data_IF_236117745656
#
_entry.id   IF_236117745656
#
_cell.length_a   1.000
_cell.length_b   1.000
_cell.length_c   1.000
_cell.angle_alpha   90.00
_cell.angle_beta   90.00
_cell.angle_gamma   90.00
#
_symmetry.space_group_name_H-M   'P 1'
#
loop_
_entity.id
_entity.type
_entity.pdbx_description
1 polymer ?
#
# COMPACT_ATOMS: atom_id res chain seq x y z
N UNK A 1 3.58 5.23 5.06
CA UNK A 1 3.33 3.71 4.81
C UNK A 1 4.17 2.97 5.33
N UNK A 2 5.56 3.42 5.47
CA UNK A 2 6.63 2.09 5.81
C UNK A 2 6.06 1.45 7.33
N UNK A 3 5.97 2.81 8.05
CA UNK A 3 6.13 2.30 9.60
C UNK A 3 4.56 1.73 9.74
N UNK A 4 5.23 0.37 11.10
CA UNK A 4 4.70 -0.84 11.57
C UNK A 4 4.55 -1.91 10.35
N UNK A 5 5.04 -1.75 9.32
CA UNK A 5 5.22 -2.96 8.22
C UNK A 5 6.55 -3.09 8.36
N UNK A 6 7.54 -2.32 8.18
CA UNK A 6 8.99 -2.82 8.34
C UNK A 6 9.89 -2.40 9.55
N UNK A 7 10.53 -2.81 9.97
CA UNK A 7 11.76 -2.21 10.80
C UNK A 7 12.43 -1.23 10.66
N UNK A 8 11.89 0.46 11.04
CA UNK A 8 12.60 1.68 10.85
C UNK A 8 13.12 1.68 12.01
N UNK A 9 14.71 2.37 11.60
CA UNK A 9 15.59 2.90 12.75
C UNK A 9 15.99 4.39 11.95
N UNK A 10 15.56 5.20 12.82
CA UNK A 10 15.89 6.55 11.81
C UNK A 10 17.17 7.21 12.11
N UNK A 11 18.06 6.34 13.02
CA UNK A 11 19.42 6.96 13.36
C UNK A 11 20.08 6.42 12.28
N UNK A 12 20.21 4.84 11.99
CA UNK A 12 20.76 3.93 11.07
C UNK A 12 20.24 4.45 9.94
N UNK A 13 19.79 5.06 9.02
CA UNK A 13 18.75 5.23 7.98
C UNK A 13 19.42 7.00 7.59
N UNK A 14 19.83 8.07 8.69
CA UNK A 14 20.03 8.91 8.72
C UNK A 14 18.87 9.83 7.98
N UNK A 15 17.93 9.62 8.62
CA UNK A 15 16.53 10.38 8.61
C UNK A 15 16.14 12.07 9.17
N UNK A 16 16.25 12.90 8.38
CA UNK A 16 15.89 13.94 9.45
C UNK A 16 14.48 14.24 9.40
N UNK A 17 14.00 14.00 8.61
CA UNK A 17 12.08 14.87 8.57
C UNK A 17 11.28 12.81 7.99
N UNK A 18 10.27 12.36 8.45
CA UNK A 18 9.29 11.27 8.34
C UNK A 18 8.36 11.86 8.39
N UNK A 19 6.89 11.71 7.21
CA UNK A 19 5.73 11.88 8.20
C UNK A 19 4.68 10.47 8.01
N UNK A 20 3.96 10.42 9.20
CA UNK A 20 3.25 9.41 9.14
C UNK A 20 1.67 9.44 9.32
N UNK A 21 1.06 8.68 8.83
CA UNK A 21 -0.36 8.28 8.86
C UNK A 21 -1.35 7.39 9.60
N UNK A 22 -1.65 7.41 10.89
CA UNK A 22 -1.88 6.78 11.90
C UNK A 22 -3.22 5.61 11.19
N UNK A 23 -3.77 6.08 9.87
CA UNK A 23 -5.29 5.01 9.34
C UNK A 23 -4.01 4.20 8.41
N UNK A 24 -2.52 4.56 8.27
CA UNK A 24 -1.62 3.29 7.12
C UNK A 24 -1.05 2.05 8.43
N UNK A 25 -1.69 2.24 9.76
CA UNK A 25 -1.34 1.14 10.44
C UNK A 25 -2.28 0.67 11.65
N UNK A 26 -3.78 1.21 10.61
CA UNK A 26 -4.96 1.00 11.82
C UNK A 26 -5.31 1.60 12.65
N UNK A 27 -4.96 2.66 13.11
CA UNK A 27 -5.02 3.80 13.63
C UNK A 27 -6.19 4.94 13.31
N UNK A 28 -6.66 5.87 13.93
CA UNK A 28 -7.84 7.00 13.17
C UNK A 28 -7.34 7.74 11.93
N UNK A 29 -8.11 7.68 11.69
CA UNK A 29 -7.83 9.03 10.54
C UNK A 29 -7.70 10.55 10.90
N UNK A 30 -7.36 11.18 10.00
CA UNK A 30 -7.57 12.68 10.46
C UNK A 30 -6.31 12.77 11.38
N UNK A 31 -5.64 11.86 11.35
CA UNK A 31 -4.14 12.29 12.54
C UNK A 31 -3.07 11.26 12.13
N UNK A 32 -2.02 12.44 12.37
CA UNK A 32 -0.65 12.00 11.41
C UNK A 32 0.59 12.81 12.30
N UNK A 33 1.63 12.19 12.11
CA UNK A 33 2.73 12.72 13.49
C UNK A 33 4.04 13.14 11.91
N UNK A 34 4.85 14.25 12.56
CA UNK A 34 6.18 14.28 11.56
C UNK A 34 6.97 14.28 12.86
N UNK A 35 8.53 13.06 12.57
CA UNK A 35 9.74 13.07 12.81
C UNK A 35 10.51 14.17 12.46
N UNK A 36 11.07 14.67 13.01
CA UNK A 36 11.79 15.68 12.96
C UNK A 36 13.21 15.67 14.03
N UNK A 37 14.15 15.59 13.27
CA UNK A 37 15.80 15.07 14.07
C UNK A 37 16.23 16.57 14.81
N UNK A 38 16.96 15.83 16.01
CA UNK A 38 17.09 17.05 16.63
C UNK A 38 18.46 17.20 16.58
N UNK A 39 19.33 15.96 16.55
CA UNK A 39 20.63 16.31 16.84
C UNK A 39 21.19 15.44 15.25
N UNK A 40 21.85 16.28 14.13
CA UNK A 40 22.00 17.75 14.25
C UNK A 40 20.99 18.57 14.05
N UNK A 41 20.61 19.67 14.33
CA UNK A 41 19.39 20.55 14.61
C UNK A 41 18.59 20.45 13.61
N UNK A 42 17.21 20.25 12.73
CA UNK A 42 16.65 20.40 11.75
C UNK A 42 15.76 21.73 11.91
N UNK A 43 15.77 22.82 11.16
CA UNK A 43 14.90 23.71 11.25
C UNK A 43 13.99 23.71 10.35
N UNK A 44 12.37 23.97 10.98
CA UNK A 44 11.19 24.13 10.30
C UNK A 44 10.85 25.55 10.51
N UNK A 45 10.09 26.02 9.60
CA UNK A 45 9.37 26.74 9.78
C UNK A 45 7.93 26.49 9.88
N UNK A 46 7.30 27.10 10.44
CA UNK A 46 5.89 26.68 10.95
C UNK A 46 4.68 26.88 9.93
N UNK A 47 3.90 26.03 9.73
CA UNK A 47 3.10 26.38 8.15
C UNK A 47 1.51 26.67 8.80
N UNK A 48 1.42 26.84 10.13
CA UNK A 48 -0.17 26.88 10.54
C UNK A 48 0.41 27.63 12.17
N UNK A 49 0.26 28.88 11.95
CA UNK A 49 0.44 29.88 12.98
C UNK A 49 -0.66 29.77 14.57
N UNK A 50 -0.24 30.16 15.65
CA UNK A 50 -1.33 30.62 16.91
C UNK A 50 -0.60 30.20 18.24
N UNK A 51 -1.51 29.50 19.00
CA UNK A 51 -1.62 29.28 20.02
C UNK A 51 -0.07 28.37 20.41
N UNK A 52 0.82 28.13 19.59
CA UNK A 52 2.35 27.65 20.14
C UNK A 52 1.88 26.81 20.46
N UNK A 53 1.34 25.55 20.46
CA UNK A 53 1.10 23.57 20.28
C UNK A 53 2.49 23.25 19.22
N UNK A 54 2.74 22.37 19.97
CA UNK A 54 3.83 21.06 18.99
C UNK A 54 4.82 22.13 19.01
N UNK A 55 4.99 22.38 20.33
CA UNK A 55 6.69 23.50 20.29
C UNK A 55 6.53 24.54 19.28
N UNK A 56 5.46 25.11 19.11
CA UNK A 56 5.61 26.24 17.60
C UNK A 56 5.29 25.82 16.21
N UNK A 57 5.21 24.68 16.13
CA UNK A 57 5.52 24.21 14.54
C UNK A 57 4.24 23.76 13.91
N UNK A 58 3.46 23.67 14.50
CA UNK A 58 1.51 23.35 14.54
C UNK A 58 0.55 24.08 15.21
N UNK A 59 0.13 24.95 15.08
CA UNK A 59 -1.00 25.72 15.75
C UNK A 59 -1.79 24.82 15.89
N UNK A 60 -2.99 24.96 16.88
CA UNK A 60 -4.57 24.36 16.83
C UNK A 60 -4.40 23.19 18.16
N UNK A 61 -5.97 23.25 18.84
CA UNK A 61 -6.02 22.37 19.81
C UNK A 61 -5.82 20.78 19.31
N UNK A 62 -5.29 20.18 20.31
CA UNK A 62 -4.76 18.71 20.16
C UNK A 62 -5.60 18.06 20.07
N UNK A 63 -6.20 16.96 19.35
CA UNK A 63 -7.14 15.65 18.96
C UNK A 63 -6.22 14.52 19.91
N UNK A 64 -6.71 15.13 20.92
CA UNK A 64 -5.91 14.14 21.83
C UNK A 64 -6.43 12.87 22.06
N UNK A 65 -7.85 12.24 21.54
CA UNK A 65 -8.27 10.73 21.23
C UNK A 65 -8.06 10.43 20.12
N UNK A 66 -7.58 11.31 19.37
CA UNK A 66 -7.14 10.31 17.75
C UNK A 66 -5.50 10.74 18.30
N UNK A 67 -4.66 11.11 18.96
CA UNK A 67 -2.91 11.52 19.26
C UNK A 67 -3.32 9.74 20.25
N UNK A 68 -3.44 9.34 20.90
CA UNK A 68 -3.80 8.13 21.89
C UNK A 68 -4.29 7.25 21.20
N UNK A 69 -4.90 7.01 19.80
CA UNK A 69 -5.34 6.16 19.31
C UNK A 69 -4.08 6.04 18.49
N UNK A 70 -3.35 7.03 17.73
CA UNK A 70 -2.23 6.74 17.02
C UNK A 70 -1.01 6.06 17.51
N UNK A 71 -1.06 6.29 19.19
CA UNK A 71 -0.16 5.66 19.91
C UNK A 71 -0.12 4.40 20.13
N UNK A 72 -1.34 3.76 20.55
CA UNK A 72 -1.77 2.47 20.90
C UNK A 72 -1.78 2.01 19.29
N UNK A 73 -1.82 2.16 17.94
CA UNK A 73 -1.55 1.96 17.06
C UNK A 73 -0.15 1.75 16.62
N UNK A 74 0.40 2.52 16.66
CA UNK A 74 1.47 2.24 16.80
C UNK A 74 3.03 0.96 17.99
N UNK A 75 2.50 1.17 18.79
CA UNK A 75 2.84 0.42 19.90
C UNK A 75 2.29 -1.33 19.72
N UNK A 76 0.99 -1.70 19.10
CA UNK A 76 0.36 -2.58 18.69
C UNK A 76 1.31 -2.99 17.19
N UNK A 77 1.64 -2.26 16.54
CA UNK A 77 2.34 -2.36 15.01
C UNK A 77 3.34 -2.85 15.47
N UNK A 78 4.41 -2.33 16.41
CA UNK A 78 5.73 -2.62 16.90
C UNK A 78 5.93 -4.25 17.84
N UNK A 79 5.02 -4.46 18.34
CA UNK A 79 4.71 -5.37 19.27
C UNK A 79 4.45 -6.86 17.96
N UNK A 80 3.42 -6.79 17.23
CA UNK A 80 2.95 -7.85 16.01
C UNK A 80 3.38 -7.35 14.97
N UNK A 81 4.60 -6.75 14.71
CA UNK A 81 5.21 -6.56 13.23
C UNK A 81 5.66 -7.81 12.62
N UNK A 82 6.09 -9.02 13.50
CA UNK A 82 7.19 -9.80 12.76
C UNK A 82 6.17 -10.95 12.40
N UNK A 83 4.98 -11.11 13.46
CA UNK A 83 3.97 -12.04 13.05
C UNK A 83 3.03 -11.61 12.15
N UNK A 84 2.80 -10.18 11.73
CA UNK A 84 2.09 -9.89 11.46
C UNK A 84 2.93 -10.15 9.42
N UNK A 85 4.49 -9.91 9.73
CA UNK A 85 5.15 -9.90 8.02
C UNK A 85 4.84 -11.18 8.17
N UNK A 86 4.89 -12.49 8.47
CA UNK A 86 5.30 -14.02 8.56
C UNK A 86 3.60 -14.04 8.19
N UNK A 87 2.92 -13.84 8.63
CA UNK A 87 1.10 -14.54 7.81
C UNK A 87 0.78 -13.77 6.92
N UNK A 88 0.99 -12.24 6.53
CA UNK A 88 1.56 -11.34 5.25
C UNK A 88 1.68 -12.00 4.82
N UNK A 89 3.13 -13.14 4.41
CA UNK A 89 4.15 -13.55 3.51
C UNK A 89 3.24 -14.83 2.60
N UNK A 90 3.33 -15.57 3.92
CA UNK A 90 2.08 -16.72 3.66
C UNK A 90 1.38 -16.48 2.50
N UNK A 91 0.30 -15.54 3.28
CA UNK A 91 -1.25 -15.27 2.48
C UNK A 91 -0.33 -14.76 0.44
N UNK A 92 0.57 -14.11 0.56
CA UNK A 92 1.26 -13.30 -0.92
C UNK A 92 1.48 -14.28 -1.13
N UNK A 93 2.43 -15.85 -0.64
CA UNK A 93 2.99 -16.81 -1.55
C UNK A 93 1.76 -17.27 -2.33
N UNK A 94 0.58 -17.83 -1.11
CA UNK A 94 -0.77 -18.54 -1.64
C UNK A 94 -1.62 -17.92 -2.94
N UNK A 95 -1.47 -15.98 -2.81
CA UNK A 95 -1.65 -15.48 -4.03
C UNK A 95 -1.32 -15.60 -5.16
N UNK A 96 0.24 -15.19 -4.69
CA UNK A 96 1.07 -15.12 -6.25
C UNK A 96 1.12 -17.18 -7.24
N UNK A 97 1.37 -17.97 -6.01
CA UNK A 97 1.37 -19.65 -6.56
C UNK A 97 -0.12 -19.74 -7.14
N UNK A 98 -1.19 -18.89 -6.97
CA UNK A 98 -2.82 -19.11 -7.20
C UNK A 98 -2.72 -18.94 -8.81
N UNK A 99 -2.15 -17.53 -9.53
CA UNK A 99 -2.44 -16.87 -10.24
C UNK A 99 -0.67 -16.91 -11.39
N UNK A 100 0.31 -16.97 -10.71
CA UNK A 100 1.33 -17.26 -11.58
C UNK A 100 1.63 -17.62 -12.81
N UNK A 101 0.74 -18.82 -13.07
CA UNK A 101 0.98 -20.09 -14.06
C UNK A 101 -0.25 -19.57 -14.98
N UNK A 102 -1.16 -18.84 -14.87
CA UNK A 102 -1.98 -18.27 -15.76
C UNK A 102 -1.15 -17.83 -16.94
N UNK A 103 -1.23 -17.64 -18.51
CA UNK A 103 -0.46 -17.26 -19.31
C UNK A 103 -0.45 -15.77 -19.58
N UNK A 104 0.30 -15.46 -19.90
CA UNK A 104 0.72 -13.90 -19.80
C UNK A 104 0.27 -12.70 -18.74
N UNK A 105 0.78 -13.48 -17.51
CA UNK A 105 0.76 -12.49 -15.97
C UNK A 105 1.66 -12.30 -15.78
N UNK A 106 2.00 -11.19 -15.34
CA UNK A 106 3.38 -10.53 -14.68
C UNK A 106 3.04 -10.10 -13.51
N UNK A 107 4.20 -10.33 -12.68
CA UNK A 107 4.64 -9.53 -10.94
C UNK A 107 5.13 -8.44 -11.61
N UNK A 108 4.78 -6.89 -11.43
CA UNK A 108 5.24 -6.04 -11.53
C UNK A 108 6.57 -5.90 -9.98
N UNK A 109 7.24 -5.54 -10.15
CA UNK A 109 8.46 -5.36 -9.01
C UNK A 109 9.54 -6.61 -8.80
N UNK A 110 10.17 -6.61 -8.05
CA UNK A 110 10.78 -7.50 -7.68
C UNK A 110 10.22 -8.70 -6.35
N UNK A 111 10.43 -9.87 -6.35
CA UNK A 111 9.61 -10.36 -5.60
C UNK A 111 10.01 -10.49 -4.23
N UNK A 112 11.14 -10.72 -3.82
CA UNK A 112 11.98 -10.83 -2.64
C UNK A 112 11.68 -9.47 -1.75
N UNK A 113 12.42 -8.27 -2.55
CA UNK A 113 12.83 -7.10 -2.36
C UNK A 113 11.46 -5.87 -2.27
N UNK A 114 10.47 -6.41 -0.82
CA UNK A 114 9.36 -5.42 -1.31
C UNK A 114 8.42 -5.78 -0.01
N UNK A 115 7.93 -4.85 0.39
CA UNK A 115 6.62 -5.27 1.64
C UNK A 115 5.91 -6.28 1.06
N UNK A 116 5.61 -7.58 1.43
CA UNK A 116 5.32 -8.31 1.24
C UNK A 116 3.31 -8.12 1.37
N UNK A 117 3.16 -7.17 1.94
CA UNK A 117 1.03 -7.06 1.69
C UNK A 117 0.97 -5.91 0.70
N UNK A 118 1.69 -5.57 -0.11
CA UNK A 118 1.18 -5.43 -1.44
C UNK A 118 1.88 -5.80 -2.79
N UNK A 119 0.90 -6.32 -3.49
CA UNK A 119 1.35 -6.80 -4.76
C UNK A 119 0.57 -6.00 -6.15
N UNK A 120 1.61 -6.13 -6.77
CA UNK A 120 0.93 -5.56 -8.28
C UNK A 120 1.72 -6.60 -9.65
N UNK A 121 0.32 -7.05 -10.03
CA UNK A 121 0.13 -8.04 -10.99
C UNK A 121 -0.50 -7.67 -12.42
N UNK A 122 0.14 -7.41 -13.85
CA UNK A 122 -0.35 -7.57 -14.51
C UNK A 122 -0.86 -8.81 -15.55
N UNK A 123 -1.92 -7.90 -16.29
CA UNK A 123 -2.75 -9.34 -16.66
C UNK A 123 -2.68 -8.95 -18.25
N UNK A 124 -1.98 -9.30 -19.29
CA UNK A 124 -1.93 -9.36 -20.50
C UNK A 124 -3.17 -9.24 -21.00
N UNK A 125 -3.57 -9.00 -22.21
CA UNK A 125 -5.12 -9.46 -23.35
C UNK A 125 -6.56 -8.55 -22.22
N UNK A 126 -6.12 -8.15 -21.48
CA UNK A 126 -7.56 -7.38 -20.79
C UNK A 126 -7.41 -6.14 -20.40
N UNK A 127 -8.76 -5.76 -20.95
CA UNK A 127 -8.70 -3.85 -20.53
C UNK A 127 -8.59 -3.48 -19.13
N UNK A 128 -7.75 -2.91 -18.21
CA UNK A 128 -7.94 -2.78 -16.94
C UNK A 128 -9.27 -2.28 -16.27
N UNK A 129 -9.90 -1.43 -16.76
CA UNK A 129 -11.03 -0.82 -16.23
C UNK A 129 -12.33 -1.81 -16.04
N UNK A 130 -12.54 -2.54 -17.14
CA UNK A 130 -13.21 -4.09 -17.24
C UNK A 130 -12.85 -4.76 -16.48
N UNK A 131 -11.19 -5.00 -16.00
CA UNK A 131 -11.17 -6.35 -14.97
C UNK A 131 -11.11 -5.83 -13.41
N UNK A 132 -11.19 -4.16 -13.09
CA UNK A 132 -11.63 -3.91 -11.98
C UNK A 132 -13.57 -4.08 -11.48
N UNK A 133 -14.05 -3.70 -13.02
CA UNK A 133 -15.45 -4.24 -12.92
C UNK A 133 -15.79 -5.37 -12.64
N UNK A 134 -15.23 -6.15 -13.20
CA UNK A 134 -15.50 -7.83 -13.45
C UNK A 134 -14.49 -8.64 -11.61
N UNK A 135 -14.13 -7.87 -10.86
CA UNK A 135 -13.43 -7.98 -9.85
C UNK A 135 -13.97 -7.42 -8.55
N UNK A 136 -15.64 -7.11 -8.85
CA UNK A 136 -16.04 -5.74 -7.62
C UNK A 136 -16.53 -6.78 -6.53
N UNK A 137 -16.35 -7.79 -6.28
CA UNK A 137 -16.69 -8.40 -5.25
C UNK A 137 -15.15 -8.37 -3.93
N UNK A 138 -14.24 -8.12 -4.42
CA UNK A 138 -13.15 -7.81 -4.04
C UNK A 138 -12.50 -6.19 -3.70
N UNK A 139 -12.12 -6.26 -2.74
CA UNK A 139 -11.52 -4.44 -2.69
C UNK A 139 -9.79 -4.25 -3.66
N UNK A 140 -9.81 -4.22 -4.58
CA UNK A 140 -8.47 -4.06 -5.41
C UNK A 140 -8.43 -2.63 -5.85
N UNK A 141 -7.65 -2.57 -6.79
CA UNK A 141 -7.40 -0.95 -7.62
C UNK A 141 -6.23 -0.95 -8.96
N UNK A 142 -6.54 -0.12 -9.17
CA UNK A 142 -5.44 0.27 -10.52
C UNK A 142 -3.81 0.42 -9.92
N UNK A 143 -3.17 0.11 -11.12
CA UNK A 143 -1.76 0.80 -10.53
C UNK A 143 -1.83 2.53 -10.42
N UNK A 144 -2.40 2.82 -10.43
CA UNK A 144 -2.21 4.38 -10.28
C UNK A 144 -3.46 5.16 -9.82
N UNK A 145 -3.57 4.72 -8.59
CA UNK A 145 -4.78 4.72 -7.40
C UNK A 145 -4.85 6.58 -7.13
N UNK A 146 -3.92 7.37 -7.63
CA UNK A 146 -3.97 8.77 -7.28
C UNK A 146 -4.15 9.45 -8.52
N UNK A 147 -4.12 9.04 -9.80
CA UNK A 147 -4.59 9.62 -10.77
C UNK A 147 -5.63 9.30 -11.58
N UNK A 148 -6.82 8.42 -10.83
CA UNK A 148 -7.93 7.89 -11.41
C UNK A 148 -8.29 8.59 -12.37
N UNK A 149 -8.12 9.90 -12.48
CA UNK A 149 -8.91 11.00 -13.27
C UNK A 149 -8.12 10.81 -14.82
N UNK A 150 -6.91 10.47 -14.49
CA UNK A 150 -6.09 10.91 -16.14
C UNK A 150 -6.07 8.92 -16.62
N UNK A 151 -6.45 8.70 -17.97
CA UNK A 151 -6.34 7.50 -19.15
C UNK A 151 -4.76 7.00 -19.09
N UNK A 152 -4.04 7.89 -18.14
CA UNK A 152 -2.49 7.37 -18.71
C UNK A 152 -2.06 6.06 -17.72
N UNK A 153 -1.23 5.51 -18.01
CA UNK A 153 -0.51 4.18 -17.80
C UNK A 153 0.52 4.70 -16.47
N UNK A 154 0.24 4.17 -15.49
CA UNK A 154 1.54 4.42 -14.37
C UNK A 154 2.63 4.53 -14.67
N UNK A 155 3.67 6.11 -14.53
CA UNK A 155 4.49 6.28 -14.43
C UNK A 155 5.36 5.46 -13.95
N UNK A 156 4.97 4.56 -12.76
CA UNK A 156 6.01 4.02 -12.29
C UNK A 156 6.34 2.75 -12.69
N UNK A 157 5.36 2.50 -13.72
CA UNK A 157 5.29 0.42 -14.34
C UNK A 157 5.86 1.07 -15.49
N UNK A 158 5.63 1.87 -16.16
CA UNK A 158 7.05 2.09 -17.29
C UNK A 158 7.85 2.43 -16.89
N UNK A 159 8.53 3.33 -15.62
CA UNK A 159 9.97 3.41 -15.46
C UNK A 159 10.57 1.58 -15.08
N UNK A 160 9.93 1.32 -14.34
CA UNK A 160 10.43 -0.77 -14.22
C UNK A 160 10.09 -1.11 -15.64
N UNK A 161 9.97 -0.91 -16.98
CA UNK A 161 9.92 -1.50 -17.90
C UNK A 161 8.93 -2.05 -18.26
N UNK A 162 8.10 -1.77 -18.01
CA UNK A 162 6.25 -2.05 -18.14
C UNK A 162 5.64 -1.44 -19.38
N UNK A 163 5.43 -2.56 -20.49
CA UNK A 163 4.40 -1.68 -21.86
C UNK A 163 3.02 -0.97 -21.32
N UNK A 164 2.48 0.14 -21.62
CA UNK A 164 1.42 0.82 -21.51
C UNK A 164 0.70 -0.35 -21.29
N UNK A 165 0.54 -1.24 -22.54
CA UNK A 165 -0.91 -2.39 -22.04
C UNK A 165 -0.63 -2.77 -20.64
N UNK A 166 0.51 -3.09 -20.26
CA UNK A 166 0.71 -4.18 -19.17
C UNK A 166 0.53 -3.25 -17.94
N UNK A 167 0.91 -1.76 -17.80
CA UNK A 167 0.45 -1.05 -16.92
C UNK A 167 -0.71 -0.62 -16.98
N UNK A 168 -1.78 -0.76 -17.83
CA UNK A 168 -3.15 -0.49 -17.82
C UNK A 168 -3.74 -1.47 -17.37
N UNK A 169 -3.52 -3.12 -17.96
CA UNK A 169 -4.44 -4.22 -17.44
C UNK A 169 -3.72 -4.68 -15.82
N UNK A 170 -3.02 -3.29 -15.23
CA UNK A 170 -2.55 -4.11 -13.86
C UNK A 170 -3.83 -3.57 -12.41
N UNK A 171 -3.40 -4.84 -11.44
CA UNK A 171 -4.03 -4.96 -10.40
C UNK A 171 -3.30 -4.42 -9.17
N UNK A 172 -3.24 -3.94 -8.40
CA UNK A 172 -2.80 -3.77 -6.99
C UNK A 172 -3.72 -4.00 -6.22
N UNK A 173 -3.35 -5.32 -5.35
CA UNK A 173 -3.54 -6.01 -4.20
C UNK A 173 -3.10 -5.70 -2.98
N UNK A 174 -4.14 -5.47 -1.79
CA UNK A 174 -3.08 -5.38 -0.91
C UNK A 174 -3.76 -6.29 -0.02
N UNK A 175 -2.78 -6.75 1.07
CA UNK A 175 -3.35 -8.14 2.12
C UNK A 175 -2.39 -7.22 3.50
N UNK A 176 -3.65 -7.74 4.50
CA UNK A 176 -3.19 -6.47 5.58
C UNK A 176 -3.28 -8.10 6.97
N UNK A 177 -3.52 -7.31 8.12
CA UNK A 177 -3.03 -7.90 9.37
C UNK A 177 -4.49 -9.22 9.64
N UNK A 178 -5.68 -8.38 9.04
CA UNK A 178 -6.86 -9.06 8.84
C UNK A 178 -7.45 -10.06 8.10
N UNK A 179 -6.80 -9.87 6.75
CA UNK A 179 -6.47 -10.94 5.49
C UNK A 179 -6.79 -12.20 5.69
N UNK A 180 -7.39 -13.00 5.77
CA UNK A 180 -7.62 -14.58 5.67
C UNK A 180 -7.09 -15.72 4.83
N UNK A 181 -7.11 -17.03 4.88
CA UNK A 181 -6.64 -17.62 3.75
C UNK A 181 -7.88 -17.69 2.40
N UNK A 182 -8.99 -17.78 3.14
CA UNK A 182 -10.53 -17.96 2.34
C UNK A 182 -10.41 -17.05 2.09
N UNK A 183 -10.22 -15.86 2.12
CA UNK A 183 -10.25 -14.38 1.44
C UNK A 183 -9.11 -14.02 0.23
N UNK A 184 -8.18 -15.03 0.31
CA UNK A 184 -7.27 -15.06 -0.76
C UNK A 184 -7.43 -16.22 -1.92
N UNK A 185 -8.36 -17.17 -1.64
CA UNK A 185 -8.63 -18.14 -2.20
C UNK A 185 -10.11 -17.44 -3.32
N UNK A 186 -11.02 -16.59 -2.55
CA UNK A 186 -11.96 -16.21 -3.30
C UNK A 186 -11.12 -15.37 -4.35
N UNK A 187 -10.42 -14.30 -3.86
CA UNK A 187 -9.62 -13.83 -4.53
C UNK A 187 -8.75 -14.10 -5.66
N UNK A 188 -8.38 -15.25 -5.68
CA UNK A 188 -7.88 -16.44 -6.94
C UNK A 188 -9.04 -16.72 -7.61
N UNK A 189 -9.90 -17.29 -7.13
CA UNK A 189 -10.81 -17.65 -8.12
C UNK A 189 -11.29 -16.58 -8.63
N UNK A 190 -11.71 -15.48 -7.92
CA UNK A 190 -12.50 -13.99 -8.70
C UNK A 190 -11.77 -13.64 -10.23
N UNK A 191 -10.28 -13.41 -9.62
CA UNK A 191 -9.60 -12.89 -10.34
C UNK A 191 -9.34 -13.90 -11.78
N UNK A 192 -9.26 -15.11 -11.85
CA UNK A 192 -9.16 -16.31 -12.85
C UNK A 192 -10.47 -15.78 -13.50
N UNK A 193 -11.95 -16.32 -13.34
CA UNK A 193 -13.10 -16.23 -13.77
C UNK A 193 -12.94 -15.08 -14.36
N UNK A 194 -12.46 -13.61 -14.05
CA UNK A 194 -12.52 -12.49 -14.67
C UNK A 194 -11.82 -11.89 -15.99
N UNK A 195 -10.32 -12.57 -15.77
CA UNK A 195 -9.30 -12.87 -16.89
C UNK A 195 -9.82 -13.82 -18.27
N UNK A 196 -10.01 -14.69 -17.51
CA UNK A 196 -10.30 -15.97 -18.64
C UNK A 196 -11.70 -15.23 -19.46
N UNK A 197 -12.80 -14.39 -18.62
CA UNK A 197 -14.02 -13.99 -19.33
C UNK A 197 -13.24 -12.59 -20.21
N UNK A 198 -12.79 -12.14 -19.60
CA UNK A 198 -12.48 -10.85 -20.63
C UNK A 198 -11.55 -11.15 -21.71
N UNK A 199 -10.63 -11.87 -21.84
CA UNK A 199 -9.95 -12.50 -22.99
C UNK A 199 -10.79 -13.70 -23.46
N UNK A 200 -11.59 -13.99 -23.90
CA UNK A 200 -13.01 -14.43 -24.19
C UNK A 200 -13.30 -13.51 -24.95
N UNK A 201 -14.03 -12.50 -24.47
CA UNK A 201 -14.32 -11.52 -25.65
C UNK A 201 -13.50 -10.23 -26.00
N UNK A 202 -12.10 -10.72 -26.56
CA UNK A 202 -11.22 -9.69 -26.76
C UNK A 202 -10.98 -11.00 -27.70
N UNK A 203 -10.80 -9.66 -29.03
CA UNK A 203 -10.91 -10.30 -30.88
C UNK A 203 -9.80 -10.59 -30.61
#
# INVERSE_FOLDING_TARGET
>A
QSAGKIKIDLEKMKVDLMSFSAHKIYGPKGIGALYVRRKPRVRLEAQIHGGGHERGLRSGTLPTHQIVGMGEAFRIANEEMNQDLENISKLRNRLWNGVKDMEEVYLNGDFENRYPGIMNISFNYVEGESLIMATKDIAVSSGSACTSASLEPSFVLRAIGRSDELAHSSLRISIGRFTTEEEIDATINTVKIAVEKLRALSP
#
